data_IF_865049606370
#
_entry.id   IF_865049606370
#
_cell.length_a   1.000
_cell.length_b   1.000
_cell.length_c   1.000
_cell.angle_alpha   90.00
_cell.angle_beta   90.00
_cell.angle_gamma   90.00
#
_symmetry.space_group_name_H-M   'P 1'
#
loop_
_entity.id
_entity.type
_entity.pdbx_description
1 polymer ?
#
# COMPACT_ATOMS: atom_id res chain seq x y z
N UNK A 1 17.64 -16.42 15.89
CA UNK A 1 17.25 -16.71 14.42
C UNK A 1 16.38 -15.21 13.68
N UNK A 2 17.17 -14.54 12.43
CA UNK A 2 16.87 -13.78 12.28
C UNK A 2 16.04 -13.89 10.85
N UNK A 3 14.52 -13.64 11.30
CA UNK A 3 13.52 -13.60 10.46
C UNK A 3 13.89 -12.27 9.42
N UNK A 4 14.52 -12.26 8.00
CA UNK A 4 14.44 -11.16 7.08
C UNK A 4 13.01 -11.47 6.24
N UNK A 5 12.22 -10.57 7.10
CA UNK A 5 11.09 -10.12 6.26
C UNK A 5 11.38 -9.28 4.91
N UNK A 6 10.61 -9.03 4.07
CA UNK A 6 10.58 -7.88 2.62
C UNK A 6 9.27 -7.10 2.87
N UNK A 7 9.45 -6.30 3.27
CA UNK A 7 8.57 -5.22 3.33
C UNK A 7 8.78 -4.11 1.89
N UNK A 8 7.04 -4.35 1.26
CA UNK A 8 6.86 -3.63 -0.10
C UNK A 8 6.08 -2.57 0.29
N UNK A 9 6.58 -1.21 -0.49
CA UNK A 9 5.79 -0.21 -0.40
C UNK A 9 6.39 0.30 -1.91
N UNK A 10 5.44 1.17 -2.51
CA UNK A 10 5.81 1.78 -3.98
C UNK A 10 5.60 3.02 -4.45
N UNK A 11 6.14 3.48 -5.87
CA UNK A 11 6.07 4.97 -6.18
C UNK A 11 5.28 5.09 -6.93
N UNK A 12 4.32 5.74 -7.50
CA UNK A 12 3.96 5.57 -8.80
C UNK A 12 4.54 7.19 -9.01
N UNK A 13 5.32 7.75 -10.18
CA UNK A 13 5.60 9.23 -10.64
C UNK A 13 4.64 9.21 -11.70
N UNK A 14 4.00 10.66 -11.17
CA UNK A 14 2.90 10.71 -12.64
C UNK A 14 2.43 12.37 -11.77
N UNK A 15 1.24 13.07 -12.65
CA UNK A 15 1.03 14.35 -12.26
C UNK A 15 0.58 14.30 -10.53
N UNK A 16 -0.26 12.97 -10.15
CA UNK A 16 -0.52 13.00 -9.08
C UNK A 16 -0.19 11.89 -8.19
N UNK A 17 1.25 12.20 -8.04
CA UNK A 17 2.26 10.95 -7.39
C UNK A 17 1.71 10.77 -6.11
N UNK A 18 1.76 8.90 -6.03
CA UNK A 18 1.30 8.10 -5.47
C UNK A 18 1.82 7.53 -4.78
N UNK A 19 1.30 6.73 -3.22
CA UNK A 19 2.47 6.05 -2.87
C UNK A 19 1.25 5.02 -2.61
N UNK A 20 2.03 3.62 -2.66
CA UNK A 20 1.32 2.34 -2.48
C UNK A 20 1.44 1.58 -1.14
N UNK A 21 0.66 1.31 0.00
CA UNK A 21 1.29 0.95 1.13
C UNK A 21 2.27 1.51 1.99
N UNK A 22 2.05 0.76 3.51
CA UNK A 22 3.96 1.74 3.96
C UNK A 22 4.27 0.72 4.36
N UNK A 23 5.17 0.36 5.31
CA UNK A 23 6.33 -0.63 6.19
C UNK A 23 5.64 -0.77 7.07
N UNK A 24 6.17 -2.12 8.36
CA UNK A 24 6.41 -2.11 9.65
C UNK A 24 6.89 -0.75 10.44
N UNK A 25 7.13 -0.54 11.28
CA UNK A 25 7.38 0.26 12.32
C UNK A 25 8.57 0.18 12.63
N UNK A 26 9.38 -1.02 12.63
CA UNK A 26 10.28 -1.17 13.01
C UNK A 26 11.45 -0.86 11.70
N UNK A 27 10.67 -0.77 10.39
CA UNK A 27 11.73 -0.14 9.23
C UNK A 27 11.27 1.46 8.68
N UNK A 28 10.60 2.19 9.93
CA UNK A 28 9.87 3.46 9.67
C UNK A 28 11.17 4.03 9.20
N UNK A 29 12.76 4.75 9.52
CA UNK A 29 13.43 5.51 9.06
C UNK A 29 14.35 5.02 7.96
N UNK A 30 14.42 3.70 7.47
CA UNK A 30 15.34 3.74 6.39
C UNK A 30 14.48 3.82 5.18
N UNK A 31 12.67 3.45 5.47
CA UNK A 31 11.79 3.51 4.33
C UNK A 31 11.97 4.98 4.40
N UNK A 32 11.44 5.87 5.33
CA UNK A 32 11.44 7.32 4.86
C UNK A 32 12.65 7.87 4.45
N UNK A 33 13.82 7.82 4.52
CA UNK A 33 15.00 7.95 3.77
C UNK A 33 14.97 7.13 2.53
N UNK A 34 14.45 6.43 2.16
CA UNK A 34 14.38 5.67 0.53
C UNK A 34 13.16 6.45 -0.62
N UNK A 35 11.89 6.50 0.67
CA UNK A 35 11.01 7.34 -0.10
C UNK A 35 11.21 8.57 -0.29
N UNK A 36 12.30 9.41 0.67
CA UNK A 36 12.18 10.70 0.40
C UNK A 36 13.41 11.17 -1.63
N UNK A 37 14.21 9.97 -1.50
CA UNK A 37 15.00 9.64 -2.10
C UNK A 37 13.98 9.74 -3.96
N UNK A 38 13.18 8.70 -3.50
CA UNK A 38 12.20 8.37 -4.77
C UNK A 38 11.29 9.53 -5.08
N UNK A 39 10.96 9.97 -4.05
CA UNK A 39 9.89 11.49 -4.60
C UNK A 39 10.55 12.62 -5.15
N UNK A 40 11.54 12.74 -4.53
CA UNK A 40 12.68 13.97 -5.08
C UNK A 40 12.07 15.30 -4.56
N UNK A 41 11.68 16.15 -6.12
CA UNK A 41 11.14 17.34 -5.20
C UNK A 41 9.13 17.25 -5.58
N UNK A 42 9.22 16.03 -5.85
CA UNK A 42 6.93 15.55 -6.09
C UNK A 42 6.51 15.52 -4.84
N UNK A 43 5.82 16.21 -4.44
CA UNK A 43 4.65 16.01 -3.31
C UNK A 43 3.88 14.71 -3.92
N UNK A 44 3.68 13.66 -2.77
CA UNK A 44 2.73 12.68 -3.13
C UNK A 44 1.26 13.53 -2.90
N UNK A 45 0.59 13.27 -3.91
CA UNK A 45 -1.40 13.39 -4.43
C UNK A 45 -1.82 12.29 -3.12
N UNK A 46 -1.61 11.05 -3.37
CA UNK A 46 -2.58 10.11 -2.75
C UNK A 46 -1.11 9.16 -1.71
N UNK A 47 -1.71 8.40 -0.73
CA UNK A 47 -1.04 6.49 -0.14
C UNK A 47 -2.54 5.94 -0.58
N UNK A 48 -2.43 5.25 -1.01
CA UNK A 48 -3.39 3.79 -1.08
C UNK A 48 -2.73 3.41 -0.29
N UNK A 49 -3.90 2.61 0.67
CA UNK A 49 -3.55 1.68 1.86
C UNK A 49 -4.26 0.71 1.03
N UNK A 50 -3.59 -0.51 0.24
CA UNK A 50 -4.01 -2.22 -0.03
C UNK A 50 -4.66 -3.00 1.64
N UNK A 51 -3.84 -3.05 3.01
CA UNK A 51 -3.93 -4.17 3.28
C UNK A 51 -3.28 -2.90 4.95
N UNK A 52 -4.08 -3.19 6.53
CA UNK A 52 -3.91 -2.44 7.62
C UNK A 52 -3.16 -3.39 9.08
N UNK A 53 -2.88 -4.53 8.08
CA UNK A 53 -1.67 -5.12 8.76
C UNK A 53 -0.62 -4.32 9.04
N UNK A 54 0.77 -4.47 10.52
CA UNK A 54 1.30 -3.60 10.56
C UNK A 54 2.31 -3.23 9.85
N UNK A 55 2.63 -4.30 8.68
CA UNK A 55 3.99 -4.45 7.77
C UNK A 55 3.15 -3.65 6.39
N UNK A 56 1.66 -3.14 6.66
CA UNK A 56 1.34 -2.64 5.47
C UNK A 56 1.06 -0.91 6.02
N UNK A 57 0.60 -0.96 7.62
CA UNK A 57 -0.22 -0.05 7.22
C UNK A 57 0.60 1.17 8.65
N UNK A 58 1.27 0.42 9.08
CA UNK A 58 1.69 0.97 10.54
C UNK A 58 2.25 2.58 10.49
N UNK A 59 2.19 3.01 9.53
CA UNK A 59 3.31 4.44 8.96
C UNK A 59 2.43 5.13 8.12
N UNK A 60 1.41 4.71 8.10
CA UNK A 60 -0.36 5.59 7.41
C UNK A 60 0.09 6.90 8.07
N UNK A 61 -0.44 6.92 9.35
CA UNK A 61 -0.63 7.79 10.36
C UNK A 61 0.18 9.17 10.54
N UNK A 62 2.12 8.19 10.29
CA UNK A 62 3.15 9.05 10.18
C UNK A 62 3.10 10.17 8.91
N UNK A 63 2.98 9.04 7.85
CA UNK A 63 2.75 9.38 6.76
C UNK A 63 1.73 10.99 6.03
N UNK A 64 0.54 10.52 6.77
CA UNK A 64 -0.51 11.53 6.57
C UNK A 64 0.10 12.76 7.56
N UNK A 65 0.60 12.53 8.56
CA UNK A 65 1.14 13.96 9.16
C UNK A 65 2.19 14.66 8.30
N UNK A 66 2.87 13.72 7.59
CA UNK A 66 4.11 14.54 7.00
C UNK A 66 3.99 15.37 5.78
N UNK A 67 2.96 14.73 4.90
CA UNK A 67 2.25 15.57 3.99
C UNK A 67 0.65 15.87 4.34
N UNK A 68 0.51 16.49 4.74
CA UNK A 68 -0.80 17.49 5.20
C UNK A 68 -2.02 17.13 4.22
N UNK A 69 -1.13 17.41 2.85
CA UNK A 69 -2.27 17.46 1.67
C UNK A 69 -2.43 16.60 0.73
N UNK A 70 -2.14 15.71 1.18
CA UNK A 70 -1.97 14.39 0.99
C UNK A 70 -2.96 13.86 1.25
N UNK A 71 -4.26 12.94 0.39
CA UNK A 71 -5.20 12.16 0.13
C UNK A 71 -4.79 10.45 0.66
N UNK A 72 -5.84 9.99 1.19
CA UNK A 72 -5.49 8.59 1.99
C UNK A 72 -6.78 7.78 1.10
N UNK A 73 -6.38 6.95 -0.05
CA UNK A 73 -6.95 6.33 -0.70
C UNK A 73 -7.15 4.69 0.12
N UNK A 74 -8.39 4.35 0.38
CA UNK A 74 -9.08 2.86 0.66
C UNK A 74 -9.99 2.53 0.59
N UNK A 75 -10.62 1.40 1.07
CA UNK A 75 -11.82 0.85 1.11
C UNK A 75 -12.72 1.67 2.67
N UNK A 76 -13.73 1.03 2.58
CA UNK A 76 -14.51 1.75 3.88
C UNK A 76 -14.89 1.54 5.29
N UNK A 77 -13.59 -0.09 5.04
CA UNK A 77 -13.16 -0.90 6.25
C UNK A 77 -11.78 -0.71 6.37
N UNK A 78 -10.90 -0.48 5.08
CA UNK A 78 -9.66 0.49 5.60
C UNK A 78 -9.63 1.71 6.76
N UNK A 79 -10.84 2.64 6.55
CA UNK A 79 -10.44 3.66 7.15
C UNK A 79 -11.61 3.45 8.83
N UNK A 80 -12.26 2.42 8.76
CA UNK A 80 -13.05 1.95 9.92
C UNK A 80 -11.85 1.21 10.99
N UNK A 81 -10.45 0.54 10.61
CA UNK A 81 -9.22 -0.02 10.76
C UNK A 81 -8.23 1.04 11.56
N UNK A 82 -8.38 2.03 10.47
CA UNK A 82 -7.18 3.25 10.73
C UNK A 82 -7.69 4.11 12.12
N UNK A 83 -9.50 4.23 12.02
CA UNK A 83 -9.66 4.65 13.01
C UNK A 83 -9.75 3.87 14.76
N UNK A 84 -9.36 2.32 14.55
CA UNK A 84 -9.53 1.60 15.59
C UNK A 84 -7.77 1.82 16.09
N UNK A 85 -6.78 1.97 15.19
CA UNK A 85 -5.21 1.37 15.27
C UNK A 85 -4.84 3.45 15.80
N UNK A 86 -5.64 4.25 15.30
CA UNK A 86 -4.77 5.43 15.24
C UNK A 86 -5.83 6.41 15.59
N UNK A 87 -7.10 6.03 16.09
CA UNK A 87 -8.07 7.08 16.59
C UNK A 87 -8.65 7.74 15.32
N UNK A 88 -9.57 8.12 15.59
CA UNK A 88 -10.95 8.71 14.99
C UNK A 88 -10.69 10.20 13.86
N UNK A 89 -9.75 11.06 14.65
CA UNK A 89 -8.74 12.11 13.75
C UNK A 89 -7.74 11.81 12.95
N UNK A 90 -7.03 10.67 13.32
CA UNK A 90 -5.94 10.56 12.19
C UNK A 90 -5.61 10.62 11.21
N UNK A 91 -6.67 10.93 10.65
CA UNK A 91 -7.33 11.04 8.73
C UNK A 91 -8.35 11.71 9.11
N UNK A 92 -8.32 12.87 8.58
CA UNK A 92 -9.32 14.32 8.29
C UNK A 92 -10.59 13.19 7.65
N UNK A 93 -11.64 13.54 7.44
CA UNK A 93 -12.67 13.34 6.72
C UNK A 93 -12.25 13.41 5.30
N UNK A 94 -12.49 15.17 5.03
CA UNK A 94 -12.03 15.62 3.96
C UNK A 94 -10.69 14.75 2.88
N UNK A 95 -10.00 14.60 3.73
CA UNK A 95 -8.71 13.75 3.39
C UNK A 95 -9.14 12.11 2.98
N UNK A 96 -9.67 11.44 2.83
CA UNK A 96 -10.38 9.99 2.96
C UNK A 96 -11.16 10.20 1.06
N UNK A 97 -10.56 9.56 0.60
CA UNK A 97 -11.19 8.57 -0.67
C UNK A 97 -11.14 7.36 -0.54
N UNK A 98 -12.87 7.65 -0.35
CA UNK A 98 -13.30 5.86 -0.06
C UNK A 98 -13.51 5.59 -1.35
N UNK A 99 -13.36 4.62 -2.08
CA UNK A 99 -13.22 3.53 -3.19
C UNK A 99 -14.49 2.28 -3.20
N UNK A 100 -14.69 2.12 -4.46
CA UNK A 100 -15.95 0.84 -4.20
C UNK A 100 -15.00 -0.21 -4.95
N UNK A 101 -15.43 -1.44 -4.89
CA UNK A 101 -14.91 -2.86 -6.11
C UNK A 101 -15.27 -2.40 -7.67
N UNK A 102 -14.14 -2.33 -8.51
CA UNK A 102 -13.88 -1.91 -9.86
C UNK A 102 -13.86 -0.51 -9.76
N UNK A 103 -13.73 0.31 -8.90
CA UNK A 103 -13.52 1.85 -8.99
C UNK A 103 -12.04 2.04 -9.16
N UNK A 104 -11.79 2.97 -10.33
CA UNK A 104 -10.65 3.68 -10.79
C UNK A 104 -9.93 4.81 -10.39
N UNK A 105 -9.06 5.24 -10.23
CA UNK A 105 -8.39 6.36 -9.97
C UNK A 105 -7.33 6.57 -11.01
N UNK A 106 -7.24 8.18 -11.23
CA UNK A 106 -6.60 8.39 -12.79
C UNK A 106 -5.64 9.26 -11.83
N UNK A 107 -4.26 9.09 -12.30
CA UNK A 107 -2.89 9.46 -11.63
C UNK A 107 -2.41 10.76 -12.30
N UNK A 108 -3.20 10.70 -13.84
CA UNK A 108 -2.30 11.38 -14.87
C UNK A 108 -2.41 10.29 -16.42
N UNK A 109 -1.52 10.12 -16.03
CA UNK A 109 -0.64 8.93 -17.91
C UNK A 109 -1.11 7.11 -16.87
N UNK A 110 -1.09 7.36 -15.78
CA UNK A 110 -1.56 6.02 -14.81
C UNK A 110 -3.18 5.93 -14.41
N UNK A 111 -3.74 4.96 -14.77
CA UNK A 111 -4.63 4.85 -13.79
C UNK A 111 -4.73 3.53 -13.08
N UNK A 112 -5.41 3.46 -11.30
CA UNK A 112 -5.15 2.30 -11.05
C UNK A 112 -6.45 1.95 -10.86
N UNK A 113 -7.22 0.85 -10.95
CA UNK A 113 -8.37 0.01 -10.83
C UNK A 113 -8.22 -0.48 -9.58
N UNK A 114 -9.22 -0.61 -8.33
CA UNK A 114 -8.86 -1.69 -7.43
C UNK A 114 -10.16 -2.65 -7.09
N UNK A 115 -9.87 -3.65 -7.02
CA UNK A 115 -10.17 -5.31 -6.76
C UNK A 115 -10.29 -5.16 -5.31
N UNK A 116 -11.51 -5.55 -4.82
CA UNK A 116 -11.69 -5.93 -3.51
C UNK A 116 -11.19 -8.06 -3.21
N UNK A 117 -10.44 -7.84 -2.50
CA UNK A 117 -9.99 -8.90 -1.67
C UNK A 117 -10.69 -9.30 -0.53
N UNK A 118 -11.51 -9.64 0.02
CA UNK A 118 -11.82 -9.55 1.31
C UNK A 118 -11.96 -11.16 1.76
N UNK A 119 -10.67 -11.27 3.17
CA UNK A 119 -10.09 -12.31 4.02
C UNK A 119 -9.11 -12.95 3.03
N UNK A 120 -8.03 -12.29 1.66
CA UNK A 120 -7.36 -12.12 1.62
C UNK A 120 -6.11 -11.43 1.72
N UNK A 121 -5.21 -11.78 3.25
CA UNK A 121 -5.96 -12.73 4.25
C UNK A 121 -7.37 -11.78 5.22
N UNK A 122 -7.08 -10.33 5.30
CA UNK A 122 -7.65 -9.92 6.50
C UNK A 122 -9.05 -9.57 5.66
N UNK A 123 -10.38 -8.58 6.26
CA UNK A 123 -11.49 -8.14 5.44
C UNK A 123 -11.36 -7.07 4.36
N UNK A 124 -10.69 -6.22 4.81
CA UNK A 124 -10.37 -4.70 4.04
C UNK A 124 -9.37 -5.27 3.43
N UNK A 125 -8.96 -6.15 3.00
CA UNK A 125 -7.66 -6.15 1.83
C UNK A 125 -8.38 -5.47 0.06
N UNK A 126 -7.45 -5.23 -0.26
CA UNK A 126 -7.84 -4.57 -1.99
C UNK A 126 -6.35 -4.72 -2.25
N UNK A 127 -6.90 -5.29 -3.80
CA UNK A 127 -5.44 -5.14 -4.79
C UNK A 127 -5.71 -3.97 -5.92
N UNK A 128 -4.57 -3.26 -6.45
CA UNK A 128 -4.56 -2.49 -7.16
C UNK A 128 -4.15 -2.53 -8.13
N UNK A 129 -4.96 -2.49 -9.79
CA UNK A 129 -4.34 -3.08 -10.74
C UNK A 129 -4.12 -1.13 -11.76
N UNK A 130 -2.43 -1.28 -11.92
CA UNK A 130 -2.16 -0.49 -13.16
C UNK A 130 -2.11 -0.61 -14.67
N UNK A 131 -3.10 0.12 -15.64
CA UNK A 131 -3.65 -0.88 -16.58
C UNK A 131 -2.65 -0.24 -17.76
N UNK A 132 -1.68 0.88 -17.50
CA UNK A 132 -0.79 1.22 -18.30
C UNK A 132 0.23 0.32 -18.37
N UNK A 133 0.69 0.14 -17.77
CA UNK A 133 2.33 -0.59 -17.67
C UNK A 133 1.60 -2.46 -17.10
N UNK A 134 0.41 -2.42 -16.90
CA UNK A 134 -0.19 -4.11 -16.62
C UNK A 134 0.37 -4.42 -15.62
N UNK A 135 0.44 -3.52 -14.37
CA UNK A 135 1.40 -4.06 -12.68
C UNK A 135 0.37 -4.03 -11.76
N UNK A 136 0.33 -4.98 -11.22
CA UNK A 136 -0.93 -5.73 -10.23
C UNK A 136 -0.06 -5.35 -8.82
N UNK A 137 -0.47 -4.32 -7.99
CA UNK A 137 0.00 -4.22 -6.34
C UNK A 137 -1.11 -5.30 -5.55
N UNK A 138 -0.69 -6.09 -5.48
CA UNK A 138 -1.42 -6.92 -4.37
C UNK A 138 -1.51 -7.29 -2.67
N UNK A 139 -0.54 -6.82 -2.12
CA UNK A 139 -0.01 -6.52 -0.91
C UNK A 139 0.12 -7.74 -0.52
N UNK A 140 -0.54 -8.97 0.04
CA UNK A 140 -0.16 -10.19 0.60
C UNK A 140 -0.27 -10.99 -0.19
N UNK A 141 -1.38 -10.84 -1.34
CA UNK A 141 -1.80 -11.35 -2.23
C UNK A 141 -0.59 -11.77 -3.11
N UNK A 142 -0.87 -13.35 -3.81
CA UNK A 142 0.38 -14.49 -4.46
C UNK A 142 2.06 -14.08 -3.29
N UNK A 143 1.92 -13.49 -2.38
CA UNK A 143 3.15 -13.85 -1.56
C UNK A 143 3.73 -15.11 -1.42
N UNK A 144 4.76 -15.34 -0.89
CA UNK A 144 5.47 -16.82 -0.78
C UNK A 144 5.88 -16.44 0.23
N UNK A 145 5.75 -17.51 1.76
CA UNK A 145 6.50 -17.82 2.38
C UNK A 145 7.61 -18.22 2.65
N UNK A 146 8.95 -17.54 3.65
CA UNK A 146 9.94 -17.40 3.91
C UNK A 146 10.54 -16.54 2.98
N UNK A 147 11.95 -15.86 3.46
CA UNK A 147 13.19 -14.91 3.17
C UNK A 147 13.83 -15.93 1.95
N UNK A 148 13.94 -15.29 0.69
CA UNK A 148 14.78 -15.07 0.07
C UNK A 148 15.63 -14.20 -0.36
N UNK A 149 16.70 -14.53 -0.53
CA UNK A 149 18.06 -13.79 -1.01
C UNK A 149 17.91 -12.91 -2.31
N UNK A 150 17.36 -13.97 -3.01
CA UNK A 150 17.17 -13.67 -4.57
C UNK A 150 15.77 -14.15 -5.36
N UNK A 151 15.52 -13.49 -6.06
CA UNK A 151 14.40 -14.12 -6.90
C UNK A 151 14.89 -15.52 -7.42
N UNK A 152 13.94 -16.35 -7.44
CA UNK A 152 14.43 -17.25 -8.08
C UNK A 152 12.99 -18.07 -9.08
N UNK A 153 13.64 -17.21 -10.38
CA UNK A 153 12.22 -17.69 -11.11
C UNK A 153 11.74 -19.90 -11.19
N UNK A 154 13.00 -20.34 -10.58
CA UNK A 154 12.29 -21.84 -11.02
C UNK A 154 11.80 -22.44 -9.73
N UNK A 155 11.44 -21.70 -8.77
CA UNK A 155 10.72 -22.05 -7.00
C UNK A 155 9.06 -22.09 -7.24
N UNK A 156 8.43 -22.88 -6.94
CA UNK A 156 7.32 -23.63 -7.23
C UNK A 156 6.38 -22.26 -6.27
N UNK A 157 6.39 -21.53 -7.02
CA UNK A 157 5.88 -20.48 -6.12
C UNK A 157 4.27 -20.44 -6.64
N UNK A 158 3.68 -20.65 -7.54
CA UNK A 158 2.57 -21.19 -8.24
C UNK A 158 1.68 -22.03 -6.82
N UNK A 159 2.46 -23.04 -6.43
CA UNK A 159 1.42 -24.14 -5.34
C UNK A 159 1.85 -22.89 -4.35
N UNK A 160 2.63 -22.32 -3.92
CA UNK A 160 2.41 -21.52 -2.10
C UNK A 160 1.09 -20.16 -2.60
N UNK A 161 1.28 -19.52 -3.77
CA UNK A 161 0.40 -18.43 -3.93
C UNK A 161 -1.33 -18.95 -3.92
N UNK A 162 -1.69 -20.86 -4.11
CA UNK A 162 -2.79 -21.17 -4.21
C UNK A 162 -3.14 -21.56 -2.46
N UNK A 163 -2.59 -21.12 -1.51
CA UNK A 163 -2.97 -21.59 -0.60
C UNK A 163 -3.49 -20.70 0.29
#
# INVERSE_FOLDING_TARGET
>A
MCIRDSYNSYVILDEKTTILDTVDARATEPWLENLAEALGDCKPAYLVVSHMEPDHGANVAKLAALYPEMQVVGNAKTFQYMEQFFGADAIAPERRVVVKDGESLSLGAHTLTFVFAPMVHWPEVMVSYESSEKVLFSADGFGRFGAVAKFDENADWASEARR
#
